data_IF_704645342123
#
_entry.id   IF_704645342123
#
_cell.length_a   1.000
_cell.length_b   1.000
_cell.length_c   1.000
_cell.angle_alpha   90.00
_cell.angle_beta   90.00
_cell.angle_gamma   90.00
#
_symmetry.space_group_name_H-M   'P 1'
#
loop_
_entity.id
_entity.type
_entity.pdbx_description
1 polymer ?
#
# COMPACT_ATOMS: atom_id res chain seq x y z
N UNK A 1 -79.47 -14.62 -18.38
CA UNK A 1 -77.99 -13.84 -19.07
C UNK A 1 -77.06 -13.51 -18.28
N UNK A 2 -76.40 -14.31 -18.26
CA UNK A 2 -74.94 -14.25 -17.44
C UNK A 2 -73.86 -15.18 -17.96
N UNK A 3 -73.07 -14.42 -18.10
CA UNK A 3 -71.51 -14.44 -18.92
C UNK A 3 -71.05 -15.02 -18.37
N UNK A 4 -70.25 -16.52 -18.97
CA UNK A 4 -68.88 -16.95 -18.50
C UNK A 4 -68.20 -16.06 -18.42
N UNK A 5 -66.34 -16.12 -17.89
CA UNK A 5 -65.11 -15.84 -17.78
C UNK A 5 -64.60 -16.98 -17.18
N UNK A 6 -63.53 -17.56 -18.24
CA UNK A 6 -62.86 -18.13 -17.89
C UNK A 6 -61.43 -17.18 -16.78
N UNK A 7 -60.44 -18.10 -15.70
CA UNK A 7 -60.01 -16.61 -15.70
C UNK A 7 -58.45 -17.86 -15.61
N UNK A 8 -57.31 -17.67 -16.42
CA UNK A 8 -55.86 -18.13 -16.83
C UNK A 8 -55.30 -18.49 -15.60
N UNK A 9 -54.44 -19.11 -14.84
CA UNK A 9 -53.47 -19.61 -13.99
C UNK A 9 -52.43 -19.18 -14.96
N UNK A 10 -51.56 -17.69 -14.42
CA UNK A 10 -50.50 -17.59 -14.52
C UNK A 10 -49.46 -18.29 -13.48
N UNK A 11 -48.57 -19.05 -14.11
CA UNK A 11 -47.05 -18.99 -13.12
C UNK A 11 -46.47 -18.44 -13.42
N UNK A 12 -46.22 -17.69 -12.07
CA UNK A 12 -44.65 -16.77 -11.74
C UNK A 12 -43.66 -17.78 -11.71
N UNK A 13 -43.00 -17.37 -12.81
CA UNK A 13 -41.64 -18.06 -12.66
C UNK A 13 -40.68 -16.51 -11.40
N UNK A 14 -40.55 -17.59 -10.76
CA UNK A 14 -39.80 -16.44 -9.75
C UNK A 14 -38.08 -17.08 -10.01
N UNK A 15 -37.24 -15.92 -11.32
CA UNK A 15 -36.12 -15.80 -11.13
C UNK A 15 -35.91 -15.55 -9.91
N UNK A 16 -34.76 -16.52 -9.57
CA UNK A 16 -33.67 -15.97 -8.09
C UNK A 16 -32.69 -15.22 -8.52
N UNK A 17 -32.59 -14.10 -8.52
CA UNK A 17 -31.71 -13.34 -8.79
C UNK A 17 -30.36 -13.82 -7.43
N UNK A 18 -29.71 -14.21 -7.73
CA UNK A 18 -28.63 -14.60 -6.84
C UNK A 18 -27.72 -13.85 -7.02
N UNK A 19 -27.67 -12.52 -5.90
CA UNK A 19 -26.40 -11.54 -5.53
C UNK A 19 -25.33 -12.36 -5.32
N UNK A 20 -24.49 -12.39 -5.93
CA UNK A 20 -23.27 -12.32 -6.16
C UNK A 20 -22.46 -11.01 -4.79
N UNK A 21 -23.07 -11.20 -3.68
CA UNK A 21 -22.02 -10.05 -2.80
C UNK A 21 -20.54 -10.55 -3.21
N UNK A 22 -19.83 -9.88 -3.72
CA UNK A 22 -18.50 -9.29 -4.11
C UNK A 22 -18.14 -9.06 -2.17
N UNK A 23 -17.72 -9.94 -1.93
CA UNK A 23 -16.64 -9.20 -0.39
C UNK A 23 -15.62 -8.28 -1.06
N UNK A 24 -16.07 -7.13 -0.39
CA UNK A 24 -15.09 -5.49 -0.91
C UNK A 24 -13.91 -6.19 0.19
N UNK A 25 -12.44 -5.74 -0.56
CA UNK A 25 -11.19 -6.31 0.47
C UNK A 25 -11.23 -5.13 1.03
N UNK A 26 -10.73 -5.88 2.54
CA UNK A 26 -10.05 -4.55 3.45
C UNK A 26 -9.15 -3.69 2.95
N UNK A 27 -8.61 -2.55 3.86
CA UNK A 27 -7.93 -1.53 3.50
C UNK A 27 -6.45 -2.08 3.11
N UNK A 28 -6.29 -3.36 4.54
CA UNK A 28 -4.97 -3.76 4.47
C UNK A 28 -4.99 -4.68 3.04
N UNK A 29 -5.64 -5.89 2.93
CA UNK A 29 -5.93 -6.26 1.33
C UNK A 29 -5.63 -5.43 0.32
N UNK A 30 -5.88 -4.36 0.77
CA UNK A 30 -6.35 -3.05 -0.94
C UNK A 30 -4.84 -2.34 -1.08
N UNK A 31 -4.22 -2.10 0.51
CA UNK A 31 -2.75 -2.03 0.47
C UNK A 31 -1.64 -3.32 0.33
N UNK A 32 -1.76 -4.29 0.47
CA UNK A 32 -1.09 -5.68 0.29
C UNK A 32 -1.07 -5.85 -0.90
N UNK A 33 -2.32 -6.02 -2.66
CA UNK A 33 -2.16 -5.92 -3.22
C UNK A 33 -1.64 -4.65 -4.06
N UNK A 34 -1.99 -3.76 -3.24
CA UNK A 34 -1.18 -2.56 -4.13
C UNK A 34 0.38 -2.55 -4.27
N UNK A 35 0.69 -2.37 -2.81
CA UNK A 35 2.19 -2.37 -2.62
C UNK A 35 3.05 -3.85 -3.42
N UNK A 36 2.67 -4.85 -3.10
CA UNK A 36 2.53 -6.43 -3.69
C UNK A 36 2.90 -5.99 -5.69
N UNK A 37 1.91 -5.16 -6.23
CA UNK A 37 2.60 -4.88 -8.05
C UNK A 37 3.08 -3.90 -8.00
N UNK A 38 3.28 -2.82 -7.16
CA UNK A 38 4.69 -2.08 -6.79
C UNK A 38 6.24 -2.48 -7.20
N UNK A 39 6.16 -3.40 -5.56
CA UNK A 39 7.04 -4.00 -6.16
C UNK A 39 7.65 -5.24 -6.94
N UNK A 40 6.37 -5.71 -7.58
CA UNK A 40 6.65 -6.57 -8.77
C UNK A 40 7.78 -5.84 -9.97
N UNK A 41 7.45 -4.55 -9.83
CA UNK A 41 7.38 -3.58 -11.07
C UNK A 41 8.78 -2.78 -10.92
N UNK A 42 9.28 -3.10 -9.13
CA UNK A 42 10.46 -2.62 -8.72
C UNK A 42 11.72 -3.88 -8.80
N UNK A 43 11.43 -5.45 -8.78
CA UNK A 43 11.57 -6.15 -9.19
C UNK A 43 12.73 -6.31 -10.90
N UNK A 44 11.39 -6.34 -11.76
CA UNK A 44 11.70 -6.34 -13.41
C UNK A 44 12.30 -5.28 -13.32
N UNK A 45 12.41 -4.15 -12.81
CA UNK A 45 12.78 -2.78 -13.25
C UNK A 45 13.65 -2.59 -11.64
N UNK A 46 14.71 -2.77 -11.61
CA UNK A 46 15.19 -2.26 -10.44
C UNK A 46 15.58 -0.77 -9.99
N UNK A 47 15.21 -0.01 -9.15
CA UNK A 47 15.47 1.10 -9.54
C UNK A 47 16.75 1.86 -8.68
N UNK A 48 16.59 2.91 -9.26
CA UNK A 48 17.82 3.62 -8.46
C UNK A 48 17.61 5.35 -7.95
N UNK A 49 18.75 6.08 -7.55
CA UNK A 49 18.85 6.98 -6.71
C UNK A 49 17.91 8.10 -7.57
N UNK A 50 18.01 7.80 -8.74
CA UNK A 50 17.48 9.24 -9.94
C UNK A 50 16.36 9.05 -10.06
N UNK A 51 15.76 7.77 -9.68
CA UNK A 51 13.98 7.41 -10.30
C UNK A 51 13.55 6.78 -9.19
N UNK A 52 13.88 6.56 -7.79
CA UNK A 52 13.15 6.45 -6.97
C UNK A 52 11.85 7.17 -6.56
N UNK A 53 12.25 8.49 -6.38
CA UNK A 53 11.27 9.47 -5.82
C UNK A 53 10.42 9.47 -6.42
N UNK A 54 10.56 9.67 -7.89
CA UNK A 54 9.05 9.59 -9.42
C UNK A 54 8.76 8.15 -8.88
N UNK A 55 8.95 7.25 -8.94
CA UNK A 55 8.28 6.02 -8.90
C UNK A 55 7.78 5.90 -7.75
N UNK A 56 7.86 6.29 -6.31
CA UNK A 56 6.74 6.47 -5.52
C UNK A 56 6.00 7.72 -5.23
N UNK A 57 6.42 8.73 -5.83
CA UNK A 57 5.39 9.32 -6.27
C UNK A 57 4.32 9.01 -7.21
N UNK A 58 4.73 8.14 -8.11
CA UNK A 58 3.96 7.33 -9.66
C UNK A 58 2.93 6.68 -8.61
N UNK A 59 3.41 5.34 -7.89
CA UNK A 59 2.24 4.52 -6.70
C UNK A 59 1.43 5.73 -6.26
N UNK A 60 1.94 6.25 -5.42
CA UNK A 60 1.01 7.55 -4.91
C UNK A 60 0.11 8.09 -5.04
N UNK A 61 0.18 8.69 -6.79
CA UNK A 61 -0.91 8.93 -7.60
C UNK A 61 -1.70 8.00 -8.13
N UNK A 62 -1.40 6.67 -8.59
CA UNK A 62 -2.54 5.61 -8.47
C UNK A 62 -3.20 5.13 -8.09
N UNK A 63 -3.16 5.40 -6.77
CA UNK A 63 -4.55 5.11 -5.52
C UNK A 63 -5.20 6.48 -5.70
N UNK A 64 -6.66 6.29 -6.43
CA UNK A 64 -7.74 7.55 -6.21
C UNK A 64 -7.63 8.32 -4.68
N UNK A 65 -8.17 9.50 -4.96
CA UNK A 65 -8.35 10.11 -3.86
C UNK A 65 -10.49 9.62 -3.83
N UNK A 66 -10.47 9.63 -2.59
CA UNK A 66 -10.12 8.80 -1.05
C UNK A 66 -10.47 7.34 -1.43
N UNK A 67 -9.56 6.74 -0.91
CA UNK A 67 -9.35 6.28 0.00
C UNK A 67 -8.47 6.64 1.53
N UNK A 68 -9.19 6.74 2.78
CA UNK A 68 -8.34 7.49 3.83
C UNK A 68 -7.49 6.76 4.13
N UNK A 69 -7.05 5.34 4.05
CA UNK A 69 -6.11 4.34 4.46
C UNK A 69 -4.97 4.56 3.77
N UNK A 70 -4.73 5.11 2.37
CA UNK A 70 -3.52 5.33 1.72
C UNK A 70 -2.90 6.41 1.56
N UNK A 71 -2.00 6.66 3.11
CA UNK A 71 -1.13 7.71 3.48
C UNK A 71 0.13 8.46 3.08
N UNK A 72 0.60 7.65 2.93
CA UNK A 72 2.33 7.84 2.81
C UNK A 72 2.89 6.11 2.25
N UNK A 73 4.10 6.32 1.70
CA UNK A 73 5.22 5.61 1.02
C UNK A 73 6.28 5.67 1.08
N UNK A 74 7.16 4.92 1.08
CA UNK A 74 8.81 5.30 1.01
C UNK A 74 9.33 3.89 -0.12
N UNK A 75 10.43 4.68 -0.93
CA UNK A 75 10.79 3.22 -1.25
C UNK A 75 12.58 3.60 -1.16
N UNK A 76 12.62 3.01 0.30
CA UNK A 76 14.44 2.83 0.82
C UNK A 76 15.17 2.26 -0.11
N UNK A 77 16.28 2.99 -0.83
CA UNK A 77 17.02 2.16 -1.39
C UNK A 77 18.77 2.18 -0.18
N UNK A 78 18.94 0.55 -0.37
CA UNK A 78 20.04 0.17 0.70
C UNK A 78 21.42 0.11 -0.14
N UNK A 79 22.44 0.19 0.51
CA UNK A 79 23.96 0.17 0.28
C UNK A 79 24.14 -1.83 0.52
N UNK A 80 25.53 -2.04 0.10
CA UNK A 80 25.69 -3.32 0.42
C UNK A 80 25.45 -3.92 1.61
N UNK A 81 25.86 -3.38 2.49
CA UNK A 81 25.72 -3.30 3.92
C UNK A 81 24.31 -3.84 4.82
N UNK A 82 23.30 -3.01 3.90
CA UNK A 82 21.79 -3.30 4.15
C UNK A 82 21.67 -1.99 5.06
N UNK A 83 22.31 -0.54 4.70
CA UNK A 83 22.18 0.35 5.44
C UNK A 83 21.21 0.87 4.22
N UNK A 84 20.41 2.26 4.71
CA UNK A 84 19.61 3.05 4.35
C UNK A 84 20.32 4.12 3.64
N UNK A 85 20.35 4.10 2.15
CA UNK A 85 21.73 5.58 1.46
C UNK A 85 20.28 6.64 0.80
N UNK A 86 19.34 6.43 0.69
CA UNK A 86 18.29 7.19 0.07
C UNK A 86 16.59 6.81 0.63
N UNK A 87 15.52 7.40 0.93
CA UNK A 87 14.77 7.05 1.12
C UNK A 87 13.31 8.26 1.01
N UNK A 88 13.10 8.36 -0.21
CA UNK A 88 12.33 9.79 -0.86
C UNK A 88 10.50 8.86 -0.17
N UNK A 89 10.21 9.16 0.75
CA UNK A 89 9.27 9.30 1.43
C UNK A 89 8.06 10.44 0.78
N UNK A 90 7.36 10.00 0.26
CA UNK A 90 5.85 10.70 -0.15
C UNK A 90 4.70 10.50 0.55
N UNK A 91 4.16 11.38 1.00
CA UNK A 91 2.87 11.40 2.05
C UNK A 91 1.79 12.45 1.74
N UNK A 92 0.35 12.13 2.10
CA UNK A 92 -0.72 12.96 1.59
C UNK A 92 -1.01 14.18 2.88
N UNK A 93 -0.73 15.00 2.26
CA UNK A 93 -0.83 16.62 3.31
C UNK A 93 -2.02 17.58 2.70
N UNK A 94 -3.31 17.13 3.28
CA UNK A 94 -4.40 17.80 2.28
C UNK A 94 -5.01 17.10 0.41
N UNK A 95 -4.87 18.04 -0.20
CA UNK A 95 -4.92 17.81 -1.58
C UNK A 95 -3.56 17.34 -2.43
N UNK A 96 -2.79 17.73 -1.24
CA UNK A 96 -1.57 17.91 -1.95
C UNK A 96 -0.67 16.63 -1.69
N UNK A 97 0.62 15.93 -2.38
CA UNK A 97 1.68 15.20 -1.93
C UNK A 97 3.20 15.91 -1.72
N UNK A 98 3.38 15.49 -0.45
CA UNK A 98 4.46 16.36 -0.13
C UNK A 98 5.61 14.83 0.23
N UNK A 99 6.87 15.63 0.25
CA UNK A 99 8.09 14.42 0.44
C UNK A 99 8.85 15.53 0.96
N UNK A 100 9.81 14.20 2.03
CA UNK A 100 11.18 14.21 2.18
C UNK A 100 12.11 12.99 1.76
N UNK A 101 13.32 12.91 2.21
CA UNK A 101 14.41 12.28 2.25
C UNK A 101 14.48 11.95 4.01
N UNK A 102 13.62 10.22 4.39
CA UNK A 102 14.12 9.96 5.59
C UNK A 102 15.09 9.31 5.62
N UNK A 103 16.20 9.04 4.93
CA UNK A 103 18.03 8.95 4.88
C UNK A 103 18.56 10.26 5.02
N UNK A 104 18.31 11.59 5.22
CA UNK A 104 18.89 12.48 5.01
C UNK A 104 19.00 13.31 6.31
N UNK A 105 17.46 12.71 7.23
CA UNK A 105 17.67 13.33 8.69
C UNK A 105 18.13 12.48 9.38
N UNK A 106 19.59 12.59 10.26
CA UNK A 106 20.07 11.74 11.09
C UNK A 106 19.25 11.85 12.16
N UNK A 107 18.26 12.16 12.55
CA UNK A 107 17.17 12.86 13.86
C UNK A 107 16.15 11.43 13.79
N UNK A 108 15.77 11.22 12.23
CA UNK A 108 14.68 10.22 12.42
C UNK A 108 15.34 8.75 13.06
N UNK A 109 17.01 8.77 12.63
CA UNK A 109 17.44 7.20 13.03
C UNK A 109 17.12 6.36 12.22
N UNK A 110 17.02 6.17 10.65
CA UNK A 110 15.94 5.30 9.76
C UNK A 110 16.35 3.78 9.40
N UNK A 111 17.56 3.76 10.02
CA UNK A 111 18.12 2.39 10.38
C UNK A 111 17.83 1.62 11.69
N UNK A 112 17.14 2.26 12.35
CA UNK A 112 16.42 1.41 13.81
C UNK A 112 15.10 1.41 13.33
N UNK A 113 14.46 1.92 12.64
CA UNK A 113 13.06 1.84 12.43
C UNK A 113 12.27 0.67 12.22
N UNK A 114 11.70 -0.14 12.81
CA UNK A 114 10.76 -1.25 12.75
C UNK A 114 10.09 -1.94 11.24
N UNK A 115 9.83 -0.75 10.68
CA UNK A 115 8.89 -0.80 9.63
C UNK A 115 10.54 -1.05 8.18
N UNK A 116 11.78 -0.59 8.41
CA UNK A 116 12.62 -0.71 7.67
C UNK A 116 13.38 -2.05 7.91
N UNK A 117 13.94 -2.61 9.30
CA UNK A 117 14.92 -3.39 9.71
C UNK A 117 14.03 -4.65 9.92
N UNK A 118 12.67 -5.26 10.03
CA UNK A 118 11.88 -6.23 10.01
C UNK A 118 11.92 -7.25 8.67
N UNK A 119 11.53 -6.14 7.51
CA UNK A 119 11.60 -6.95 6.09
C UNK A 119 12.86 -7.43 5.84
N UNK A 120 13.81 -6.56 6.34
CA UNK A 120 15.29 -6.72 5.78
C UNK A 120 15.69 -8.10 6.70
N UNK A 121 16.26 -7.95 7.64
CA UNK A 121 16.58 -9.13 8.61
C UNK A 121 15.62 -10.29 8.26
N UNK A 122 14.27 -10.24 7.90
CA UNK A 122 13.13 -11.38 8.08
C UNK A 122 13.21 -11.60 6.79
N UNK A 123 13.47 -10.78 5.93
CA UNK A 123 13.57 -11.44 4.10
C UNK A 123 12.02 -11.62 3.47
N UNK A 124 11.10 -11.12 5.07
CA UNK A 124 9.68 -11.43 3.87
C UNK A 124 8.49 -10.06 4.31
N UNK A 125 7.40 -9.59 3.51
CA UNK A 125 6.75 -8.79 4.33
C UNK A 125 6.43 -8.93 5.42
N UNK A 126 5.98 -7.81 5.91
CA UNK A 126 5.29 -7.45 7.19
C UNK A 126 4.51 -6.77 7.43
N UNK A 127 3.62 -6.18 8.35
CA UNK A 127 2.97 -5.30 8.66
C UNK A 127 3.89 -5.12 9.69
N UNK A 128 3.88 -3.67 10.22
CA UNK A 128 4.05 -3.17 12.19
C UNK A 128 2.88 -3.18 12.87
N UNK A 129 3.15 -3.36 14.29
CA UNK A 129 2.33 -2.73 15.41
C UNK A 129 2.07 -0.86 14.89
N UNK A 130 0.85 -0.68 14.93
CA UNK A 130 0.96 0.49 15.35
C UNK A 130 1.57 1.63 15.86
N UNK A 131 1.85 2.79 15.16
CA UNK A 131 3.01 3.88 16.11
C UNK A 131 2.76 5.17 15.65
N UNK A 132 3.77 5.88 16.03
CA UNK A 132 3.63 6.99 15.52
C UNK A 132 4.82 7.22 14.73
N UNK A 133 4.72 8.28 13.43
CA UNK A 133 5.73 8.23 12.95
C UNK A 133 6.58 9.90 13.11
N UNK A 134 6.87 9.79 14.34
CA UNK A 134 7.80 11.42 14.62
C UNK A 134 9.23 11.79 13.46
N UNK A 135 8.83 12.78 12.91
CA UNK A 135 9.63 13.31 11.96
C UNK A 135 9.38 12.50 10.17
N UNK A 136 8.30 11.61 10.44
CA UNK A 136 8.10 11.59 9.18
C UNK A 136 6.96 11.49 8.81
N UNK A 137 5.51 10.64 8.75
CA UNK A 137 4.48 11.20 8.68
C UNK A 137 3.97 12.09 9.33
N UNK A 138 4.57 12.39 10.99
CA UNK A 138 3.59 12.62 11.93
C UNK A 138 2.52 12.25 11.98
N UNK A 139 2.13 11.12 12.25
CA UNK A 139 0.82 10.56 12.02
C UNK A 139 0.73 9.18 13.13
N UNK A 140 -0.24 8.87 13.68
CA UNK A 140 -0.65 7.11 14.27
C UNK A 140 -0.74 6.43 13.43
N UNK A 141 0.26 5.88 12.54
CA UNK A 141 -0.03 4.49 11.41
C UNK A 141 0.44 3.29 11.69
N UNK A 142 0.17 1.97 10.70
CA UNK A 142 1.20 0.78 10.58
C UNK A 142 1.48 0.85 9.12
N UNK A 143 2.82 0.51 9.26
CA UNK A 143 3.06 0.37 8.21
C UNK A 143 3.44 -1.22 7.39
N UNK A 144 2.53 -1.46 6.23
CA UNK A 144 2.78 -2.59 5.00
C UNK A 144 4.32 -2.06 4.74
N UNK A 145 5.47 -3.63 5.09
CA UNK A 145 7.15 -3.30 4.36
C UNK A 145 6.96 -4.64 3.58
N UNK A 146 7.78 -4.48 2.43
CA UNK A 146 7.82 -5.52 1.38
C UNK A 146 9.47 -5.13 0.98
N UNK A 147 10.36 -6.40 1.62
CA UNK A 147 11.78 -6.13 0.53
C UNK A 147 11.81 -6.25 -1.07
N UNK A 148 12.14 -5.65 -1.76
CA UNK A 148 12.46 -5.57 -3.06
C UNK A 148 13.83 -6.79 -3.21
N UNK A 149 13.52 -7.69 -3.75
CA UNK A 149 14.77 -8.82 -4.07
C UNK A 149 15.24 -8.84 -5.18
N UNK A 150 16.60 -8.99 -5.68
CA UNK A 150 16.97 -8.59 -6.89
C UNK A 150 18.34 -10.02 -6.67
N UNK A 151 18.33 -10.72 -7.75
CA UNK A 151 19.25 -11.94 -7.70
C UNK A 151 19.63 -12.44 -6.13
N UNK A 152 18.41 -12.62 -5.38
CA UNK A 152 18.53 -13.08 -3.95
C UNK A 152 18.54 -12.37 -2.87
N UNK A 153 19.05 -11.05 -3.51
CA UNK A 153 19.48 -9.99 -2.34
C UNK A 153 18.36 -9.02 -2.23
N UNK A 154 18.54 -8.59 -1.26
CA UNK A 154 17.53 -6.97 -0.92
C UNK A 154 18.57 -5.78 -1.18
N UNK A 155 17.69 -5.32 -2.10
CA UNK A 155 18.09 -4.26 -2.64
C UNK A 155 17.69 -2.37 -2.13
N UNK A 156 16.19 -3.24 -1.72
CA UNK A 156 16.14 -1.67 -1.66
C UNK A 156 14.35 -2.64 -0.47
N UNK A 157 13.76 -1.46 0.48
CA UNK A 157 12.46 -1.91 1.19
C UNK A 157 11.45 -0.68 0.70
N UNK A 158 9.77 -1.40 -0.01
CA UNK A 158 8.91 -0.52 -0.53
C UNK A 158 7.94 -0.76 0.58
N UNK A 159 7.34 0.62 1.54
CA UNK A 159 6.34 0.79 2.03
C UNK A 159 4.81 1.43 1.79
N UNK A 160 4.09 1.29 2.26
CA UNK A 160 2.82 1.82 2.56
C UNK A 160 2.28 1.67 4.30
N UNK A 161 2.21 2.98 4.34
CA UNK A 161 1.22 3.57 5.08
C UNK A 161 -0.07 3.33 5.72
N UNK A 162 -0.70 3.02 6.43
CA UNK A 162 -2.35 2.74 6.99
C UNK A 162 -2.81 3.74 8.13
N UNK A 163 -2.73 4.73 8.48
CA UNK A 163 -3.27 5.41 9.03
C UNK A 163 -5.01 4.36 10.21
N UNK A 164 -3.97 4.83 11.71
CA UNK A 164 -4.66 3.74 12.53
C UNK A 164 -5.72 4.72 13.53
N UNK A 165 -5.80 6.23 13.65
CA UNK A 165 -6.22 7.22 14.12
C UNK A 165 -6.35 8.03 13.26
#
# INVERSE_FOLDING_TARGET
MNLQKQLTLLIFIAVAAISCKKNEATPEQQVENALDQFVASLVANPPTNANASARVKQYMQTIAVPPQYFYGSTLTLLDTAGVAKYSPYWYRSGDSLMTLDLAADTSYHINSQSWLRQPIDNGVAIWTAPYFDAGGGNIWMKTRSVPVKVNGKIIAVATTDLPTR
#
